data_IF_570421647128
#
_entry.id   IF_570421647128
#
_cell.length_a   1.000
_cell.length_b   1.000
_cell.length_c   1.000
_cell.angle_alpha   90.00
_cell.angle_beta   90.00
_cell.angle_gamma   90.00
#
_symmetry.space_group_name_H-M   'P 1'
#
loop_
_entity.id
_entity.type
_entity.pdbx_description
1 polymer ?
#
# COMPACT_ATOMS: atom_id res chain seq x y z
N UNK A 1 -10.56 -85.05 18.29
CA UNK A 1 -10.75 -83.34 18.43
C UNK A 1 -9.36 -82.84 18.62
N UNK A 2 -9.00 -82.62 17.10
CA UNK A 2 -8.10 -81.69 16.84
C UNK A 2 -8.01 -80.61 15.49
N UNK A 3 -8.97 -80.18 15.39
CA UNK A 3 -9.54 -79.58 14.11
C UNK A 3 -10.16 -77.93 13.83
N UNK A 4 -10.20 -77.36 15.30
CA UNK A 4 -10.70 -76.48 15.36
C UNK A 4 -9.99 -74.78 15.39
N UNK A 5 -8.23 -75.36 15.46
CA UNK A 5 -7.35 -74.48 16.20
C UNK A 5 -6.31 -74.10 14.84
N UNK A 6 -6.02 -74.49 14.21
CA UNK A 6 -5.59 -73.74 12.59
C UNK A 6 -6.18 -72.88 12.05
N UNK A 7 -7.98 -73.11 12.12
CA UNK A 7 -8.23 -71.89 10.90
C UNK A 7 -8.53 -70.44 11.99
N UNK A 8 -8.53 -70.23 13.04
CA UNK A 8 -8.47 -69.01 13.47
C UNK A 8 -7.18 -68.07 13.94
N UNK A 9 -6.19 -68.72 13.58
CA UNK A 9 -4.57 -68.27 13.18
C UNK A 9 -4.56 -67.46 12.19
N UNK A 10 -5.29 -68.12 10.67
CA UNK A 10 -5.10 -67.38 9.57
C UNK A 10 -5.94 -66.40 9.10
N UNK A 11 -6.82 -65.95 10.06
CA UNK A 11 -7.80 -65.27 9.78
C UNK A 11 -7.43 -64.05 10.09
N UNK A 12 -6.66 -63.95 11.39
CA UNK A 12 -6.49 -63.22 12.70
C UNK A 12 -4.86 -62.43 11.56
N UNK A 13 -4.08 -63.17 10.93
CA UNK A 13 -3.38 -62.99 10.48
C UNK A 13 -3.58 -62.07 8.95
N UNK A 14 -4.65 -62.09 8.37
CA UNK A 14 -5.14 -61.36 6.83
C UNK A 14 -5.98 -60.10 7.94
N UNK A 15 -6.81 -59.89 9.06
CA UNK A 15 -6.88 -59.13 9.66
C UNK A 15 -5.96 -57.82 9.99
N UNK A 16 -4.50 -58.19 10.56
CA UNK A 16 -3.52 -57.37 11.04
C UNK A 16 -2.95 -56.72 9.37
N UNK A 17 -3.09 -57.83 8.35
CA UNK A 17 -2.46 -57.04 6.50
C UNK A 17 -3.43 -56.26 6.99
N UNK A 18 -4.96 -56.16 6.23
CA UNK A 18 -6.04 -55.00 6.17
C UNK A 18 -5.88 -53.96 7.13
N UNK A 19 -5.18 -54.20 8.06
CA UNK A 19 -5.54 -53.03 9.51
C UNK A 19 -4.19 -52.21 8.51
N UNK A 20 -3.12 -52.79 8.68
CA UNK A 20 -1.87 -52.26 8.06
C UNK A 20 -1.67 -51.72 6.76
N UNK A 21 -2.39 -51.87 5.62
CA UNK A 21 -2.51 -51.32 4.38
C UNK A 21 -3.76 -50.33 4.62
N UNK A 22 -4.37 -50.07 5.60
CA UNK A 22 -5.26 -48.83 5.45
C UNK A 22 -4.60 -47.43 6.35
N UNK A 23 -3.10 -48.07 6.45
CA UNK A 23 -2.66 -46.70 6.96
C UNK A 23 -1.53 -46.36 5.92
N UNK A 24 -1.69 -46.89 4.77
CA UNK A 24 -0.85 -46.58 3.73
C UNK A 24 -1.67 -45.97 2.78
N UNK A 25 -2.44 -44.94 3.19
CA UNK A 25 -3.26 -43.51 2.06
C UNK A 25 -1.87 -42.41 1.98
N UNK A 26 -1.31 -42.75 0.86
CA UNK A 26 -0.65 -41.23 0.60
C UNK A 26 -1.39 -40.00 0.58
N UNK A 27 -1.12 -39.52 1.38
CA UNK A 27 -1.45 -38.00 1.46
C UNK A 27 -1.32 -37.57 0.32
N UNK A 28 -2.53 -37.80 -0.60
CA UNK A 28 -2.77 -36.65 -1.85
C UNK A 28 -2.61 -34.87 -1.99
N UNK A 29 -1.68 -34.74 -1.60
CA UNK A 29 -1.31 -33.14 -1.65
C UNK A 29 -2.08 -32.83 -3.82
N UNK A 30 -3.46 -32.21 -3.16
CA UNK A 30 -4.16 -31.55 -4.55
C UNK A 30 -3.41 -30.58 -4.84
N UNK A 31 -2.50 -30.57 -5.99
CA UNK A 31 -1.85 -29.66 -6.30
C UNK A 31 -3.56 -28.51 -6.54
N UNK A 32 -3.43 -27.37 -6.23
CA UNK A 32 -4.30 -26.36 -6.65
C UNK A 32 -3.58 -25.87 -7.78
N UNK A 33 -4.13 -26.53 -8.81
CA UNK A 33 -3.88 -25.80 -10.42
C UNK A 33 -4.71 -24.93 -10.44
N UNK A 34 -4.21 -23.31 -10.49
CA UNK A 34 -4.71 -22.05 -10.47
C UNK A 34 -4.92 -22.34 -11.78
N UNK A 35 -5.17 -22.43 -12.45
CA UNK A 35 -5.60 -21.96 -14.09
C UNK A 35 -6.02 -20.33 -13.63
N UNK A 36 -4.84 -19.51 -13.89
CA UNK A 36 -5.17 -17.84 -14.10
C UNK A 36 -5.76 -17.72 -15.62
N UNK A 37 -6.99 -18.15 -15.75
CA UNK A 37 -7.69 -17.37 -16.94
C UNK A 37 -7.65 -15.76 -16.63
N UNK A 38 -7.28 -15.14 -18.12
CA UNK A 38 -7.11 -13.21 -17.57
C UNK A 38 -8.72 -13.35 -18.07
N UNK A 39 -9.40 -13.37 -16.83
CA UNK A 39 -11.13 -12.43 -16.63
C UNK A 39 -10.87 -11.34 -17.56
N UNK A 40 -11.61 -10.75 -18.30
CA UNK A 40 -11.85 -9.06 -18.39
C UNK A 40 -12.63 -8.69 -17.33
N UNK A 41 -11.79 -8.16 -16.34
CA UNK A 41 -12.94 -7.51 -15.45
C UNK A 41 -13.55 -6.44 -16.23
N UNK A 42 -14.60 -6.14 -16.46
CA UNK A 42 -15.28 -5.02 -17.31
C UNK A 42 -15.11 -3.92 -16.03
N UNK A 43 -14.50 -2.93 -16.19
CA UNK A 43 -14.79 -2.19 -14.79
C UNK A 43 -16.49 -1.85 -14.64
N UNK A 44 -15.95 -1.26 -13.75
CA UNK A 44 -17.98 -0.74 -12.87
C UNK A 44 -18.40 0.74 -13.43
N UNK A 45 -18.84 1.18 -14.06
CA UNK A 45 -19.72 2.34 -13.83
C UNK A 45 -20.13 3.03 -12.51
N UNK A 46 -19.04 4.52 -12.66
CA UNK A 46 -19.47 5.04 -11.35
C UNK A 46 -19.66 6.63 -12.04
N UNK A 47 -20.72 7.35 -11.43
CA UNK A 47 -21.24 8.58 -11.90
C UNK A 47 -20.71 9.04 -10.38
N UNK A 48 -19.97 10.89 -10.86
CA UNK A 48 -19.60 11.41 -9.72
C UNK A 48 -20.10 12.97 -10.00
N UNK A 49 -20.36 13.11 -9.56
CA UNK A 49 -21.31 14.33 -9.61
C UNK A 49 -20.33 16.02 -9.31
N UNK A 50 -20.69 17.21 -9.97
CA UNK A 50 -19.83 18.17 -9.44
C UNK A 50 -19.98 18.24 -7.45
N UNK A 51 -18.90 18.57 -6.91
CA UNK A 51 -19.09 18.35 -5.46
C UNK A 51 -19.39 20.43 -5.39
N UNK A 52 -20.86 20.64 -4.93
CA UNK A 52 -21.52 21.88 -4.76
C UNK A 52 -20.36 22.21 -3.86
N UNK A 53 -20.03 24.05 -4.48
CA UNK A 53 -19.42 24.99 -3.34
C UNK A 53 -20.80 25.76 -3.05
N UNK A 54 -20.55 26.64 -2.13
CA UNK A 54 -21.34 27.94 -1.68
C UNK A 54 -20.32 29.09 -1.88
N UNK A 55 -19.17 29.37 -2.70
CA UNK A 55 -18.45 29.92 -3.03
C UNK A 55 -17.51 29.67 -4.46
N UNK A 56 -16.55 31.21 -4.64
CA UNK A 56 -15.41 30.41 -5.90
C UNK A 56 -15.07 29.58 -4.89
N UNK A 57 -14.06 29.96 -3.97
CA UNK A 57 -13.23 29.08 -3.43
C UNK A 57 -13.87 27.68 -3.12
N UNK A 58 -14.66 27.25 -2.73
CA UNK A 58 -15.67 26.53 -2.75
C UNK A 58 -15.84 25.49 -3.74
N UNK A 59 -15.94 26.33 -5.18
CA UNK A 59 -16.29 25.26 -6.17
C UNK A 59 -15.19 24.81 -6.85
N UNK A 60 -13.94 25.67 -6.59
CA UNK A 60 -12.87 25.39 -7.34
C UNK A 60 -11.86 23.67 -6.58
N UNK A 61 -12.38 23.76 -5.27
CA UNK A 61 -12.24 23.04 -4.58
C UNK A 61 -13.11 21.82 -4.96
N UNK A 62 -14.07 21.68 -5.04
CA UNK A 62 -15.15 21.01 -5.58
C UNK A 62 -14.65 20.32 -6.62
N UNK A 63 -14.32 20.42 -8.34
CA UNK A 63 -13.85 20.24 -9.12
C UNK A 63 -12.36 19.98 -9.00
N UNK A 64 -11.35 20.05 -7.86
CA UNK A 64 -10.39 19.33 -7.76
C UNK A 64 -10.95 18.02 -6.69
N UNK A 65 -11.64 18.00 -6.28
CA UNK A 65 -12.34 17.08 -5.29
C UNK A 65 -12.10 15.81 -6.72
N UNK A 66 -13.48 16.29 -7.20
CA UNK A 66 -13.97 15.32 -8.51
C UNK A 66 -13.23 14.77 -9.34
N UNK A 67 -12.21 15.99 -9.75
CA UNK A 67 -11.00 15.29 -10.52
C UNK A 67 -10.00 14.28 -9.89
N UNK A 68 -9.75 14.24 -8.76
CA UNK A 68 -8.98 13.55 -8.20
C UNK A 68 -9.24 12.16 -8.37
N UNK A 69 -10.89 12.33 -7.45
CA UNK A 69 -11.37 10.56 -7.02
C UNK A 69 -12.18 10.19 -8.84
N UNK A 70 -12.42 11.08 -9.20
CA UNK A 70 -12.40 10.22 -10.92
C UNK A 70 -10.78 9.57 -11.33
N UNK A 71 -9.94 10.26 -11.25
CA UNK A 71 -8.54 9.48 -12.13
C UNK A 71 -8.03 8.68 -11.14
N UNK A 72 -8.23 8.42 -9.46
CA UNK A 72 -7.93 7.35 -8.86
C UNK A 72 -8.76 6.62 -9.10
N UNK A 73 -10.45 6.58 -9.31
CA UNK A 73 -11.01 5.41 -8.99
C UNK A 73 -10.66 4.82 -10.90
N UNK A 74 -10.77 5.49 -11.75
CA UNK A 74 -10.47 4.70 -13.38
C UNK A 74 -9.39 4.27 -13.31
N UNK A 75 -7.85 5.18 -12.67
CA UNK A 75 -6.74 4.37 -13.02
C UNK A 75 -6.63 3.54 -12.04
N UNK A 76 -7.40 3.12 -11.05
CA UNK A 76 -7.80 1.45 -10.49
C UNK A 76 -8.01 0.42 -11.64
N UNK A 77 -8.02 0.26 -12.96
CA UNK A 77 -8.58 -0.06 -13.86
C UNK A 77 -9.96 -1.18 -13.05
N UNK A 78 -10.71 -0.95 -11.91
CA UNK A 78 -11.74 -1.51 -11.84
C UNK A 78 -13.05 -0.20 -12.15
N UNK A 79 -13.08 0.57 -12.34
CA UNK A 79 -14.03 1.51 -12.44
C UNK A 79 -14.02 2.14 -13.70
N UNK A 80 -14.60 2.77 -14.27
CA UNK A 80 -15.26 4.17 -15.51
C UNK A 80 -16.08 5.03 -14.50
N UNK A 81 -15.37 6.32 -14.53
CA UNK A 81 -16.55 7.20 -14.84
C UNK A 81 -17.02 7.93 -16.04
N UNK A 82 -18.43 7.66 -15.63
CA UNK A 82 -19.18 7.87 -16.46
C UNK A 82 -19.60 9.25 -16.81
N UNK A 83 -19.67 9.82 -18.64
CA UNK A 83 -19.51 11.19 -18.95
C UNK A 83 -20.62 12.27 -18.22
N UNK A 84 -20.29 13.26 -17.76
CA UNK A 84 -20.72 14.07 -17.20
C UNK A 84 -22.31 15.01 -17.82
N UNK A 85 -21.64 14.70 -19.23
CA UNK A 85 -22.93 15.23 -20.23
C UNK A 85 -24.22 14.72 -20.23
N UNK A 86 -23.83 13.43 -19.56
CA UNK A 86 -25.02 12.22 -19.94
C UNK A 86 -25.77 12.37 -18.64
N UNK A 87 -25.40 13.64 -17.45
CA UNK A 87 -26.66 13.50 -16.24
C UNK A 87 -27.68 14.42 -16.20
N UNK A 88 -28.78 13.64 -16.25
CA UNK A 88 -30.27 14.28 -16.22
C UNK A 88 -30.10 15.04 -14.94
N UNK A 89 -29.69 14.77 -13.39
CA UNK A 89 -29.95 15.10 -12.65
C UNK A 89 -28.45 15.98 -12.78
N UNK A 90 -28.06 16.99 -12.69
CA UNK A 90 -27.40 18.19 -12.18
C UNK A 90 -27.37 19.05 -11.05
N UNK A 91 -28.39 18.84 -9.88
CA UNK A 91 -28.61 19.44 -8.48
C UNK A 91 -27.35 18.96 -7.58
N UNK A 92 -27.28 19.36 -6.65
CA UNK A 92 -26.65 18.97 -4.95
C UNK A 92 -27.96 17.81 -4.50
N UNK A 93 -26.82 16.41 -4.49
CA UNK A 93 -28.06 15.06 -3.95
C UNK A 93 -27.85 14.87 -2.92
N UNK A 94 -26.43 15.72 -1.66
CA UNK A 94 -26.41 15.68 -0.66
C UNK A 94 -27.46 15.55 0.01
N UNK A 95 -28.43 16.40 0.08
CA UNK A 95 -29.65 16.65 0.99
C UNK A 95 -30.58 15.91 0.33
N UNK A 96 -30.48 15.52 -1.18
CA UNK A 96 -32.04 15.26 -1.41
C UNK A 96 -31.67 13.24 -1.99
N UNK A 97 -32.68 12.62 -2.12
CA UNK A 97 -32.26 11.59 -2.46
C UNK A 97 -32.46 11.37 -4.14
N UNK A 98 -31.50 10.97 -4.54
CA UNK A 98 -31.73 10.35 -5.71
C UNK A 98 -32.98 10.14 -7.07
N UNK A 99 -32.85 10.71 -7.93
CA UNK A 99 -34.10 9.87 -8.73
C UNK A 99 -33.53 8.83 -9.65
N UNK A 100 -32.97 7.61 -8.75
CA UNK A 100 -32.33 6.13 -9.79
C UNK A 100 -32.33 5.88 -10.76
N UNK A 101 -33.81 6.10 -11.22
CA UNK A 101 -34.32 5.78 -12.32
C UNK A 101 -33.13 6.41 -13.71
N UNK A 102 -32.81 8.05 -13.71
CA UNK A 102 -31.99 8.94 -14.60
C UNK A 102 -30.78 8.60 -14.84
N UNK A 103 -30.41 7.68 -13.35
CA UNK A 103 -29.07 7.17 -13.02
C UNK A 103 -29.14 5.79 -14.14
N UNK A 104 -29.78 4.89 -13.48
CA UNK A 104 -30.07 3.50 -14.22
C UNK A 104 -30.01 3.92 -16.28
N UNK A 105 -30.91 4.88 -16.54
CA UNK A 105 -30.35 5.24 -18.04
C UNK A 105 -28.74 5.14 -18.24
N UNK A 106 -28.03 5.99 -18.01
CA UNK A 106 -27.22 6.00 -18.61
C UNK A 106 -26.07 4.77 -18.02
N UNK A 107 -27.18 3.66 -17.39
CA UNK A 107 -25.99 2.90 -16.92
C UNK A 107 -25.13 2.73 -16.03
N UNK A 108 -24.88 4.00 -15.04
CA UNK A 108 -24.37 4.12 -13.73
C UNK A 108 -25.11 2.70 -12.79
N UNK A 109 -23.59 2.59 -11.95
CA UNK A 109 -23.78 1.30 -11.40
C UNK A 109 -23.90 2.07 -10.28
N UNK A 110 -23.08 2.86 -9.60
CA UNK A 110 -22.87 3.96 -8.22
C UNK A 110 -22.72 5.12 -8.66
N UNK A 111 -23.36 6.20 -7.53
CA UNK A 111 -23.09 7.61 -8.02
C UNK A 111 -23.09 8.04 -6.83
N UNK A 112 -21.60 8.61 -6.53
CA UNK A 112 -21.11 9.56 -5.45
C UNK A 112 -21.38 11.36 -5.76
N UNK A 113 -22.01 11.26 -4.61
CA UNK A 113 -22.06 12.64 -4.75
C UNK A 113 -22.16 13.74 -3.65
N UNK A 114 -21.58 15.07 -4.01
CA UNK A 114 -20.68 15.29 -2.93
C UNK A 114 -21.08 17.27 -2.78
N UNK A 115 -20.83 17.70 -1.76
CA UNK A 115 -20.83 19.13 -1.21
C UNK A 115 -19.30 19.48 -0.48
N UNK A 116 -19.13 20.46 -0.50
CA UNK A 116 -18.06 21.63 0.07
C UNK A 116 -18.47 22.83 -0.06
N UNK A 117 -18.02 22.98 1.92
CA UNK A 117 -18.45 24.09 2.27
C UNK A 117 -17.48 24.75 3.21
N UNK A 118 -17.25 26.19 3.39
CA UNK A 118 -15.91 27.11 4.38
C UNK A 118 -16.55 27.49 5.20
N UNK A 119 -16.53 26.64 6.64
CA UNK A 119 -17.25 26.83 7.57
C UNK A 119 -16.28 26.83 9.01
N UNK A 120 -16.61 28.22 9.84
CA UNK A 120 -15.52 27.89 10.89
C UNK A 120 -14.04 27.97 10.71
N UNK A 121 -13.68 28.37 9.65
CA UNK A 121 -12.10 28.58 8.99
C UNK A 121 -11.73 27.41 8.09
N UNK A 122 -12.63 25.96 8.59
CA UNK A 122 -12.48 25.00 7.80
C UNK A 122 -13.10 24.44 6.55
N UNK A 123 -12.32 23.58 5.67
CA UNK A 123 -13.41 23.34 4.44
C UNK A 123 -14.37 22.20 5.39
N UNK A 124 -15.38 21.62 5.29
CA UNK A 124 -16.33 20.94 5.20
C UNK A 124 -16.49 20.34 3.82
N UNK A 125 -16.54 18.98 4.01
CA UNK A 125 -16.87 18.25 2.50
C UNK A 125 -17.91 16.85 3.85
N UNK A 126 -18.43 17.08 2.18
CA UNK A 126 -19.86 15.89 2.43
C UNK A 126 -19.89 14.82 1.78
N UNK A 127 -19.97 13.47 1.40
CA UNK A 127 -20.17 12.48 0.05
C UNK A 127 -21.42 11.76 0.65
N UNK A 128 -21.70 11.25 -0.66
CA UNK A 128 -22.87 10.17 -0.24
C UNK A 128 -22.75 9.23 -1.63
N UNK A 129 -22.51 8.31 -1.37
CA UNK A 129 -22.55 7.02 -2.34
C UNK A 129 -23.74 6.04 -2.62
N UNK A 130 -24.05 5.97 -3.17
CA UNK A 130 -25.47 5.23 -3.58
C UNK A 130 -25.10 4.00 -4.45
N UNK A 131 -25.63 2.86 -4.52
CA UNK A 131 -25.95 2.04 -5.43
C UNK A 131 -27.34 2.33 -5.96
N UNK A 132 -27.05 2.42 -7.60
CA UNK A 132 -28.19 2.66 -8.41
C UNK A 132 -28.94 2.31 -8.44
N UNK A 133 -28.40 0.57 -8.33
CA UNK A 133 -29.71 -0.19 -9.14
C UNK A 133 -30.55 -1.00 -7.82
N UNK A 134 -29.60 -1.18 -6.73
CA UNK A 134 -30.29 -1.53 -5.20
C UNK A 134 -31.37 0.08 -4.74
N UNK A 135 -30.98 1.12 -5.48
CA UNK A 135 -31.82 2.72 -4.90
C UNK A 135 -31.57 3.35 -3.83
N UNK A 136 -30.48 2.92 -3.47
CA UNK A 136 -29.86 2.66 -1.53
C UNK A 136 -28.68 3.35 -1.26
N UNK A 137 -28.44 4.39 -0.26
CA UNK A 137 -26.94 4.79 0.24
C UNK A 137 -26.67 3.52 0.90
N UNK A 138 -25.21 3.65 0.44
CA UNK A 138 -24.71 2.66 0.67
C UNK A 138 -23.33 3.29 1.35
N UNK A 139 -22.79 4.70 1.70
CA UNK A 139 -22.21 5.30 2.44
C UNK A 139 -22.21 6.61 2.71
N UNK A 140 -22.47 7.02 4.07
CA UNK A 140 -22.36 8.63 4.29
C UNK A 140 -21.44 9.04 4.69
N UNK A 141 -20.59 10.20 4.44
CA UNK A 141 -19.55 10.65 5.51
C UNK A 141 -19.18 12.32 5.04
N UNK A 142 -18.82 12.40 6.67
CA UNK A 142 -18.53 14.21 6.81
C UNK A 142 -17.06 14.56 6.89
N UNK A 143 -16.29 14.92 6.12
CA UNK A 143 -14.95 15.14 7.02
C UNK A 143 -14.88 16.93 6.37
N UNK A 144 -13.54 17.37 7.58
CA UNK A 144 -13.65 18.54 7.43
C UNK A 144 -11.41 18.54 7.43
N UNK A 145 -11.30 19.38 6.84
CA UNK A 145 -9.89 20.05 6.72
C UNK A 145 -9.43 21.45 6.94
N UNK A 146 -8.64 21.66 7.61
CA UNK A 146 -8.27 23.09 7.99
C UNK A 146 -7.71 24.20 7.15
N UNK A 147 -7.54 23.66 6.03
CA UNK A 147 -6.76 24.50 4.74
C UNK A 147 -7.04 23.95 3.52
N UNK A 148 -7.12 24.26 2.09
CA UNK A 148 -6.76 23.86 0.78
C UNK A 148 -5.90 22.71 0.37
N UNK A 149 -4.67 23.36 1.31
CA UNK A 149 -3.59 22.15 0.39
C UNK A 149 -3.58 20.85 0.98
N UNK A 150 -4.73 20.46 2.08
CA UNK A 150 -5.17 19.29 2.24
C UNK A 150 -6.24 18.69 1.47
N UNK A 151 -6.71 19.60 0.48
CA UNK A 151 -7.96 19.05 -0.75
C UNK A 151 -7.81 17.66 -1.35
N UNK A 152 -6.44 18.21 -1.55
CA UNK A 152 -5.94 16.68 -2.80
C UNK A 152 -5.91 15.49 -1.63
N UNK A 153 -5.55 15.47 -0.56
CA UNK A 153 -5.02 13.92 0.51
C UNK A 153 -6.56 13.97 0.97
N UNK A 154 -7.18 14.85 0.68
CA UNK A 154 -8.62 14.58 1.16
C UNK A 154 -9.36 13.61 -0.05
N UNK A 155 -8.93 14.05 -1.27
CA UNK A 155 -9.33 13.43 -2.51
C UNK A 155 -9.18 12.05 -2.61
N UNK A 156 -8.16 11.77 -2.54
CA UNK A 156 -7.71 10.74 -1.93
C UNK A 156 -7.81 9.35 -1.04
N UNK A 157 -8.43 10.11 -0.01
CA UNK A 157 -9.19 9.40 1.31
C UNK A 157 -10.67 9.22 0.59
N UNK A 158 -10.98 10.21 -0.02
CA UNK A 158 -12.34 9.69 -0.44
C UNK A 158 -12.48 8.33 -1.54
N UNK A 159 -11.44 8.47 -2.44
CA UNK A 159 -11.71 7.50 -3.54
C UNK A 159 -11.14 6.19 -2.78
N UNK A 160 -10.50 6.10 -1.79
CA UNK A 160 -9.98 5.06 -0.85
C UNK A 160 -11.66 4.25 0.10
N UNK A 161 -12.23 5.28 0.48
CA UNK A 161 -13.59 5.18 1.02
C UNK A 161 -14.36 4.45 0.28
N UNK A 162 -14.44 5.16 -1.40
CA UNK A 162 -15.18 4.74 -2.57
C UNK A 162 -15.04 2.90 -2.47
N UNK A 163 -13.83 2.96 -2.72
CA UNK A 163 -13.14 1.95 -3.51
C UNK A 163 -13.73 0.55 -2.67
N UNK A 164 -13.12 0.87 -1.08
CA UNK A 164 -13.32 -0.10 0.08
C UNK A 164 -14.69 -0.14 0.11
N UNK A 165 -15.20 0.25 0.14
CA UNK A 165 -17.06 0.40 0.16
C UNK A 165 -17.11 -0.31 -0.78
N UNK A 166 -17.02 -0.12 -2.28
CA UNK A 166 -17.31 -1.15 -3.41
C UNK A 166 -16.89 -2.61 -3.35
N UNK A 167 -15.47 -2.44 -3.16
CA UNK A 167 -14.55 -4.04 -3.75
C UNK A 167 -14.27 -4.75 -2.51
N UNK A 168 -14.69 -4.40 -1.03
CA UNK A 168 -14.42 -4.63 -0.39
C UNK A 168 -12.75 -4.91 -0.01
N UNK A 169 -12.05 -4.28 -0.23
CA UNK A 169 -10.49 -4.25 -0.12
C UNK A 169 -10.45 -2.76 0.34
N UNK A 170 -9.01 -2.73 1.12
CA UNK A 170 -8.44 -1.87 1.43
C UNK A 170 -7.95 -1.00 0.41
N UNK A 171 -8.60 0.48 0.18
CA UNK A 171 -7.71 1.53 -0.33
C UNK A 171 -6.68 1.81 -0.40
N UNK A 172 -5.96 2.37 -1.66
CA UNK A 172 -4.38 2.71 -1.51
C UNK A 172 -4.05 3.85 -1.98
N UNK A 173 -5.12 4.62 -2.30
CA UNK A 173 -4.72 6.14 -3.09
C UNK A 173 -4.08 7.27 -2.06
N UNK A 174 -4.70 7.34 -0.83
CA UNK A 174 -3.73 8.17 0.32
C UNK A 174 -2.52 7.34 0.76
N UNK A 175 -1.47 7.18 -0.66
CA UNK A 175 -0.34 6.69 -0.10
C UNK A 175 0.58 7.36 -1.35
N UNK A 176 1.93 7.31 -0.70
CA UNK A 176 3.02 7.65 -1.40
C UNK A 176 3.82 7.08 -1.75
N UNK A 177 4.94 7.35 -3.11
CA UNK A 177 6.27 6.94 -3.42
C UNK A 177 7.13 8.05 -3.08
N UNK A 178 8.01 6.81 -2.60
CA UNK A 178 9.66 7.05 -2.22
C UNK A 178 10.49 6.86 -3.40
N UNK A 179 11.22 7.48 -4.08
CA UNK A 179 12.14 7.50 -5.01
C UNK A 179 13.36 8.56 -4.93
N UNK A 180 14.42 7.88 -6.10
CA UNK A 180 15.42 8.70 -6.16
C UNK A 180 15.27 9.63 -7.44
N UNK A 181 14.77 10.81 -7.48
CA UNK A 181 15.06 11.66 -9.11
C UNK A 181 16.87 11.62 -9.27
N UNK A 182 16.95 11.69 -10.35
CA UNK A 182 17.95 11.40 -11.29
C UNK A 182 18.16 13.07 -12.22
N UNK A 183 18.78 13.84 -12.18
CA UNK A 183 18.65 15.13 -13.18
C UNK A 183 20.41 15.36 -13.75
N UNK A 184 20.07 15.40 -14.78
CA UNK A 184 21.51 16.16 -15.37
C UNK A 184 21.89 15.37 -16.56
N UNK A 185 23.26 15.65 -16.94
CA UNK A 185 24.40 14.52 -18.07
C UNK A 185 24.73 12.93 -17.72
N UNK A 186 24.82 12.50 -18.49
CA UNK A 186 25.50 11.10 -18.03
C UNK A 186 26.96 10.77 -16.69
N UNK A 187 27.80 11.50 -17.01
CA UNK A 187 29.06 11.73 -16.20
C UNK A 187 28.84 13.00 -15.10
N UNK A 188 27.51 13.75 -14.80
CA UNK A 188 27.14 14.57 -13.93
C UNK A 188 26.06 14.93 -13.64
N UNK A 189 25.31 13.36 -13.34
CA UNK A 189 23.99 13.21 -12.75
C UNK A 189 23.65 13.66 -11.13
N UNK A 190 23.41 14.34 -10.70
CA UNK A 190 22.20 14.39 -9.61
C UNK A 190 21.62 13.63 -8.81
N UNK A 191 21.69 12.88 -8.27
CA UNK A 191 20.76 12.19 -7.25
C UNK A 191 20.01 12.81 -5.67
N UNK A 192 18.71 12.95 -6.15
CA UNK A 192 17.84 13.18 -4.47
C UNK A 192 17.24 12.33 -4.55
N UNK A 193 16.63 12.11 -2.76
CA UNK A 193 15.76 11.51 -2.39
C UNK A 193 14.30 12.53 -2.85
N UNK A 194 13.86 11.93 -3.10
CA UNK A 194 12.06 12.55 -3.39
C UNK A 194 10.89 11.81 -3.03
N UNK A 195 9.80 12.96 -2.52
CA UNK A 195 8.65 11.49 -2.39
C UNK A 195 7.45 12.53 -3.21
N UNK A 196 6.33 11.41 -3.60
CA UNK A 196 4.98 12.14 -4.36
C UNK A 196 4.35 11.48 -3.76
N UNK A 197 2.76 12.01 -4.52
CA UNK A 197 1.71 11.08 -4.35
C UNK A 197 1.50 10.00 -5.16
N UNK A 198 0.72 9.01 -5.37
CA UNK A 198 1.09 7.36 -5.56
C UNK A 198 0.11 7.73 -7.15
N UNK A 199 -0.22 9.30 -7.19
CA UNK A 199 -1.16 9.79 -8.85
C UNK A 199 0.18 10.12 -9.99
N UNK A 200 1.04 10.35 -9.06
CA UNK A 200 2.50 11.01 -9.81
C UNK A 200 2.44 13.04 -10.04
N UNK A 201 0.92 13.58 -9.53
CA UNK A 201 1.25 14.70 -9.80
C UNK A 201 1.85 15.80 -9.41
N UNK A 202 2.50 16.48 -10.19
CA UNK A 202 3.58 17.25 -10.28
C UNK A 202 3.80 18.02 -8.91
N UNK A 203 2.77 18.55 -8.40
CA UNK A 203 2.73 19.28 -7.48
C UNK A 203 2.73 18.86 -5.94
N UNK A 204 2.41 17.28 -6.06
CA UNK A 204 2.69 16.54 -5.38
C UNK A 204 4.40 16.06 -4.94
N UNK A 205 5.21 16.84 -5.70
CA UNK A 205 6.45 16.06 -6.00
C UNK A 205 7.84 17.05 -4.83
N UNK A 206 8.16 16.68 -3.74
CA UNK A 206 8.82 17.26 -2.81
C UNK A 206 10.33 16.63 -2.99
N UNK A 207 11.44 17.49 -3.08
CA UNK A 207 13.07 16.73 -2.73
C UNK A 207 13.27 16.71 -1.01
N UNK A 208 13.40 15.59 -0.74
CA UNK A 208 13.61 15.19 0.62
C UNK A 208 14.99 15.28 0.81
N UNK A 209 16.22 15.60 0.37
CA UNK A 209 17.84 16.17 0.19
C UNK A 209 18.03 17.02 -1.02
N UNK A 210 18.88 17.65 -0.58
CA UNK A 210 19.37 18.55 -1.70
C UNK A 210 20.59 18.30 -3.02
N UNK A 211 20.80 16.65 -2.95
CA UNK A 211 21.42 16.25 -4.24
C UNK A 211 23.03 16.66 -4.11
N UNK A 212 23.82 16.85 -3.02
CA UNK A 212 25.07 16.86 -2.53
C UNK A 212 26.14 16.11 -2.63
N UNK A 213 25.33 14.39 -1.93
CA UNK A 213 25.74 13.60 -2.00
C UNK A 213 24.64 12.41 -2.54
N UNK A 214 25.40 11.36 -3.09
CA UNK A 214 24.80 10.05 -3.46
C UNK A 214 23.80 9.24 -2.82
N UNK A 215 22.22 9.74 -3.03
CA UNK A 215 21.22 8.62 -2.29
C UNK A 215 20.80 7.47 -3.21
N UNK A 216 20.41 6.24 -2.28
CA UNK A 216 20.37 5.43 -3.27
C UNK A 216 18.84 4.18 -2.09
N UNK A 217 18.66 3.27 -2.88
CA UNK A 217 17.76 2.26 -2.50
C UNK A 217 16.71 2.93 -1.33
N UNK A 218 16.01 3.74 -1.38
CA UNK A 218 15.06 4.84 -0.21
C UNK A 218 13.84 3.80 -0.04
N UNK A 219 13.36 3.08 1.41
CA UNK A 219 12.24 2.56 1.78
C UNK A 219 11.26 2.71 2.78
N UNK A 220 10.12 3.20 2.28
CA UNK A 220 9.50 3.11 3.95
C UNK A 220 9.11 2.18 4.87
N UNK A 221 8.89 2.62 6.07
CA UNK A 221 8.74 1.95 7.02
C UNK A 221 7.08 1.75 7.30
N UNK A 222 7.03 0.32 7.86
CA UNK A 222 5.15 -0.22 7.58
C UNK A 222 4.24 0.94 8.07
N UNK A 223 5.20 1.85 8.96
CA UNK A 223 4.11 3.37 10.01
C UNK A 223 3.79 4.33 9.09
N UNK A 224 4.46 4.19 7.51
CA UNK A 224 4.48 4.98 6.57
C UNK A 224 4.87 6.79 7.21
N UNK A 225 5.53 7.05 7.90
CA UNK A 225 6.16 8.40 8.58
C UNK A 225 7.78 8.45 8.17
N UNK A 226 8.50 7.78 8.51
CA UNK A 226 9.65 6.96 8.61
C UNK A 226 10.16 6.72 7.11
N UNK A 227 11.43 6.61 6.62
CA UNK A 227 11.85 6.58 5.52
C UNK A 227 13.44 6.07 5.75
N UNK A 228 13.60 5.04 5.83
CA UNK A 228 15.41 5.05 5.27
C UNK A 228 15.99 4.68 3.86
N UNK A 229 17.21 5.42 3.46
CA UNK A 229 17.61 5.64 2.63
C UNK A 229 19.54 5.42 2.83
N UNK A 230 20.23 5.23 1.60
CA UNK A 230 21.31 5.18 1.79
C UNK A 230 22.16 6.42 1.43
N UNK A 231 22.83 7.15 1.50
CA UNK A 231 23.78 8.16 1.58
C UNK A 231 25.24 7.99 1.89
N UNK A 232 26.41 8.58 0.28
CA UNK A 232 27.48 8.56 0.52
C UNK A 232 28.09 9.58 0.86
N UNK A 233 28.59 9.33 2.04
CA UNK A 233 29.55 10.35 3.10
C UNK A 233 30.69 10.47 3.23
N UNK A 234 31.33 11.12 1.90
CA UNK A 234 32.41 11.31 1.81
C UNK A 234 33.25 9.61 1.42
N UNK A 235 32.21 8.98 0.54
CA UNK A 235 32.95 7.93 -0.43
C UNK A 235 32.54 6.80 0.20
N UNK A 236 31.55 6.77 1.72
CA UNK A 236 31.22 5.81 2.50
C UNK A 236 30.25 5.71 2.80
N UNK A 237 29.16 4.64 2.18
CA UNK A 237 27.65 4.56 1.91
C UNK A 237 27.20 4.18 3.27
N UNK A 238 26.35 5.02 3.82
CA UNK A 238 25.82 5.09 5.57
C UNK A 238 24.53 5.12 4.86
N UNK A 239 23.74 4.18 5.95
CA UNK A 239 22.42 3.94 6.45
C UNK A 239 21.41 5.02 7.11
N UNK A 240 20.94 5.90 6.77
CA UNK A 240 20.53 7.32 7.23
C UNK A 240 18.59 6.62 7.27
N UNK A 241 17.91 7.27 8.33
CA UNK A 241 16.28 7.56 8.35
C UNK A 241 16.39 8.66 8.79
N UNK A 242 15.02 9.11 7.82
CA UNK A 242 14.31 10.56 7.47
C UNK A 242 12.77 10.37 8.10
N UNK A 243 12.93 11.37 8.92
CA UNK A 243 11.07 11.26 9.66
C UNK A 243 10.48 12.40 8.98
N UNK A 244 9.42 11.94 7.83
CA UNK A 244 8.64 12.91 7.32
C UNK A 244 7.66 13.57 7.72
N UNK A 245 7.69 13.48 9.29
CA UNK A 245 6.58 14.69 10.30
C UNK A 245 7.37 15.70 10.38
N UNK A 246 9.19 15.65 10.96
CA UNK A 246 9.53 16.58 11.39
C UNK A 246 10.80 16.97 10.88
N UNK A 247 10.82 16.31 9.42
CA UNK A 247 12.07 16.93 8.18
C UNK A 247 13.27 16.36 9.21
N UNK A 248 13.33 15.73 10.16
CA UNK A 248 14.93 14.95 10.91
C UNK A 248 15.64 13.87 10.53
N UNK A 249 16.60 13.89 9.84
CA UNK A 249 17.26 13.10 9.50
C UNK A 249 18.23 12.64 10.34
N UNK A 250 18.66 11.19 10.17
CA UNK A 250 19.77 10.44 10.94
C UNK A 250 20.39 9.48 10.81
N UNK A 251 21.76 8.74 10.82
CA UNK A 251 22.41 8.01 10.76
C UNK A 251 21.98 7.07 11.55
N UNK A 252 21.78 5.70 11.18
CA UNK A 252 21.75 4.62 11.53
C UNK A 252 23.13 4.08 11.95
N UNK A 253 23.11 3.92 13.28
CA UNK A 253 24.78 3.37 13.50
C UNK A 253 25.88 4.11 12.81
N UNK A 254 27.22 4.36 13.87
CA UNK A 254 28.28 4.90 13.56
C UNK A 254 29.17 3.58 13.54
N UNK A 255 28.88 3.52 12.44
CA UNK A 255 30.00 2.05 11.59
C UNK A 255 31.25 2.24 10.83
N UNK A 256 32.25 1.67 11.03
CA UNK A 256 33.21 1.72 10.97
C UNK A 256 33.57 1.96 9.31
N UNK A 257 32.92 1.04 8.77
CA UNK A 257 32.76 0.44 7.43
C UNK A 257 31.15 0.90 6.96
N UNK A 258 31.09 0.04 5.65
CA UNK A 258 30.00 0.19 5.23
C UNK A 258 28.52 -0.23 5.02
N UNK A 259 27.52 0.57 5.39
CA UNK A 259 25.92 0.07 5.58
C UNK A 259 25.21 0.22 4.46
N UNK A 260 24.15 -1.04 4.36
CA UNK A 260 23.53 -1.12 2.62
C UNK A 260 22.47 -1.72 3.21
N UNK A 261 21.30 -2.12 2.31
CA UNK A 261 20.06 -2.74 2.00
C UNK A 261 19.51 -2.80 3.40
N UNK A 262 19.35 -1.44 3.93
CA UNK A 262 17.77 -1.84 5.13
C UNK A 262 16.76 -1.78 4.61
N UNK A 263 16.16 -2.93 5.49
CA UNK A 263 15.07 -3.17 5.82
C UNK A 263 14.27 -2.98 7.22
N UNK A 264 12.78 -2.38 7.32
CA UNK A 264 12.20 -2.11 8.80
C UNK A 264 11.75 -3.67 8.67
N UNK A 265 11.59 -3.82 9.96
CA UNK A 265 10.63 -4.57 10.73
C UNK A 265 9.40 -4.40 10.48
N UNK A 266 8.36 -5.63 10.29
CA UNK A 266 6.89 -5.03 10.04
C UNK A 266 6.12 -4.36 11.07
N UNK A 267 6.98 -4.01 12.12
CA UNK A 267 6.02 -3.41 13.67
C UNK A 267 7.08 -1.95 13.50
N UNK A 268 7.95 -1.39 12.13
CA UNK A 268 8.76 -0.18 12.58
C UNK A 268 9.62 0.08 13.78
N UNK A 269 10.16 -1.01 14.57
CA UNK A 269 10.65 -0.99 15.46
C UNK A 269 12.21 -1.23 15.40
N UNK A 270 12.53 -2.02 14.59
CA UNK A 270 14.16 -2.55 14.07
C UNK A 270 14.34 -2.26 12.90
N UNK A 271 15.59 -2.31 12.47
CA UNK A 271 16.02 -2.31 11.22
C UNK A 271 17.13 -3.89 10.78
N UNK A 272 17.42 -4.08 9.94
CA UNK A 272 18.42 -5.03 9.43
C UNK A 272 18.45 -4.79 8.43
N UNK A 273 20.32 -4.64 8.25
CA UNK A 273 21.03 -4.34 7.30
C UNK A 273 22.30 -5.25 7.19
N UNK A 274 22.78 -5.05 5.76
CA UNK A 274 24.21 -5.55 6.11
C UNK A 274 25.29 -4.58 6.18
N UNK A 275 26.29 -4.96 6.93
CA UNK A 275 27.73 -4.43 7.53
C UNK A 275 28.43 -5.28 6.45
N UNK A 276 29.63 -4.11 5.88
CA UNK A 276 30.86 -4.65 5.21
C UNK A 276 31.88 -4.00 6.49
N UNK A 277 32.76 -4.61 6.80
CA UNK A 277 33.69 -4.92 7.72
C UNK A 277 35.30 -4.37 6.70
N UNK A 278 35.74 -3.20 6.82
CA UNK A 278 36.54 -2.79 6.29
C UNK A 278 38.09 -3.43 6.59
N UNK A 279 38.18 -4.20 7.48
CA UNK A 279 39.53 -4.68 8.30
C UNK A 279 39.13 -6.47 7.46
N UNK A 280 37.95 -7.08 7.22
CA UNK A 280 38.32 -8.47 6.93
C UNK A 280 37.81 -8.57 5.72
N UNK A 281 36.77 -6.97 4.76
CA UNK A 281 36.17 -7.28 3.75
C UNK A 281 34.95 -8.42 3.48
N UNK A 282 34.69 -8.92 4.66
CA UNK A 282 33.67 -9.45 5.03
C UNK A 282 32.21 -8.73 5.50
N UNK A 283 30.81 -9.30 4.80
CA UNK A 283 29.63 -8.62 5.08
C UNK A 283 28.90 -9.30 5.73
N UNK A 284 28.14 -9.14 6.75
CA UNK A 284 27.26 -9.91 7.62
C UNK A 284 25.74 -9.21 7.90
N UNK A 285 24.93 -10.25 8.58
CA UNK A 285 23.95 -9.16 8.51
C UNK A 285 23.47 -8.60 10.39
N UNK A 286 22.98 -7.50 10.52
CA UNK A 286 23.20 -6.87 11.46
C UNK A 286 21.73 -6.53 11.77
N UNK A 287 21.09 -6.56 13.12
CA UNK A 287 19.93 -5.93 13.67
C UNK A 287 20.14 -4.90 14.31
N UNK A 288 19.16 -3.90 14.32
CA UNK A 288 19.28 -2.70 14.79
C UNK A 288 17.83 -2.42 15.57
N UNK A 289 17.83 -2.42 16.95
CA UNK A 289 16.65 -1.83 17.85
C UNK A 289 16.57 0.04 17.41
N UNK A 290 15.42 0.27 17.13
CA UNK A 290 15.72 2.08 17.08
C UNK A 290 14.85 2.91 18.05
N UNK A 291 14.42 1.96 18.93
CA UNK A 291 14.12 2.47 20.83
C UNK A 291 15.72 2.22 21.34
N UNK A 292 16.24 1.50 21.74
CA UNK A 292 17.50 0.95 22.61
C UNK A 292 18.43 1.46 22.08
N UNK A 293 18.77 1.38 20.53
CA UNK A 293 20.22 1.76 19.13
C UNK A 293 20.56 0.69 19.69
N UNK A 294 20.30 -0.83 20.31
CA UNK A 294 21.50 -2.00 20.36
C UNK A 294 21.42 -2.43 19.30
N UNK A 295 22.35 -3.04 18.79
CA UNK A 295 23.04 -3.34 17.52
C UNK A 295 23.60 -4.92 17.48
N UNK A 296 22.90 -6.19 16.67
CA UNK A 296 23.11 -7.70 17.11
C UNK A 296 24.06 -8.09 15.87
N UNK A 297 24.85 -8.54 15.69
CA UNK A 297 25.02 -9.36 14.49
C UNK A 297 24.54 -10.75 14.36
N UNK A 298 24.06 -10.65 13.67
CA UNK A 298 22.87 -11.96 13.14
C UNK A 298 23.77 -13.31 12.39
N UNK A 299 24.73 -13.06 11.71
CA UNK A 299 25.51 -14.05 10.63
C UNK A 299 26.89 -14.21 11.17
N UNK A 300 27.44 -14.91 11.27
CA UNK A 300 28.96 -14.77 11.26
C UNK A 300 29.95 -16.05 10.76
N UNK A 301 30.19 -16.07 9.93
CA UNK A 301 30.17 -17.14 8.75
C UNK A 301 31.69 -16.05 7.34
N UNK A 302 32.23 -17.43 6.44
CA UNK A 302 33.30 -17.02 6.00
C UNK A 302 32.49 -16.23 4.32
N UNK A 303 31.20 -16.31 4.27
CA UNK A 303 30.53 -16.13 3.20
C UNK A 303 30.48 -14.40 3.36
N UNK A 304 29.81 -14.20 1.84
CA UNK A 304 28.99 -12.98 1.86
C UNK A 304 27.53 -12.83 2.29
N UNK A 305 27.37 -11.97 3.37
CA UNK A 305 26.03 -12.38 3.74
C UNK A 305 25.45 -11.16 3.33
N UNK A 306 24.04 -11.01 2.31
CA UNK A 306 23.37 -9.38 2.10
C UNK A 306 22.07 -9.62 1.66
N UNK A 307 21.26 -8.28 1.54
CA UNK A 307 19.95 -7.71 1.05
C UNK A 307 18.50 -8.55 1.99
N UNK A 308 19.45 -8.72 3.46
CA UNK A 308 18.43 -9.29 4.54
C UNK A 308 16.52 -9.14 4.41
N UNK A 309 16.22 -9.40 4.52
CA UNK A 309 14.42 -9.34 4.83
C UNK A 309 13.90 -10.21 5.74
N UNK A 310 12.69 -9.03 6.63
CA UNK A 310 12.22 -9.48 7.45
C UNK A 310 10.47 -10.65 7.03
N UNK A 311 10.31 -11.55 7.42
CA UNK A 311 9.03 -12.43 7.17
C UNK A 311 8.10 -11.19 7.71
N UNK A 312 6.68 -11.47 6.78
CA UNK A 312 5.38 -10.77 7.33
C UNK A 312 4.79 -10.57 8.96
N UNK A 313 5.19 -11.72 9.84
CA UNK A 313 5.24 -11.84 11.42
C UNK A 313 6.22 -11.40 11.80
N UNK A 314 7.41 -10.81 11.57
CA UNK A 314 8.58 -10.30 11.98
C UNK A 314 8.94 -11.43 12.48
N UNK A 315 8.82 -12.45 12.63
CA UNK A 315 9.58 -13.73 13.09
C UNK A 315 11.02 -13.87 12.75
N UNK A 316 11.06 -14.17 11.34
CA UNK A 316 12.47 -14.56 10.93
C UNK A 316 12.68 -13.35 9.60
N UNK A 317 13.84 -13.98 9.70
CA UNK A 317 15.04 -12.70 8.31
C UNK A 317 16.06 -13.84 7.84
N UNK A 318 15.81 -13.23 6.37
CA UNK A 318 16.28 -14.24 5.26
C UNK A 318 17.17 -13.36 4.54
#
# INVERSE_FOLDING_TARGET
>A
MNVCYFRSLKMKKYYYLTILLIFFVPSSYAALDVTISQGKVEPTPIAITNFFGNSDKTVKGGEVLREIISNNLTNSGLFYTVDDDLYIQSDNLVDKVPRFEDWKIIKAQFLLSGDIKFIDNKYSVRIRLYDVFAGQEIKAVKMSIPNKDLLRRLGHKISDLVYERITGEGGYFDTRIVYISEVGPLNQRVKRLAIMDQDGHSDSHQFLTNGKNLVLTPRFAPNNQTITYMEYENNTPRVYIYNLKNGVREIVGDFPGMTFAPRFSPDSQKIVMSFSDPKTANTEIYLMDLNTRTINRLTNDPGIDTSPSFSPDGKKIV
#
